data_IF_759212047629
#
_entry.id   IF_759212047629
#
_cell.length_a   1.000
_cell.length_b   1.000
_cell.length_c   1.000
_cell.angle_alpha   90.00
_cell.angle_beta   90.00
_cell.angle_gamma   90.00
#
_symmetry.space_group_name_H-M   'P 1'
#
loop_
_entity.id
_entity.type
_entity.pdbx_description
1 polymer ?
#
# COMPACT_ATOMS: atom_id res chain seq x y z
N UNK A 1 -8.91 3.61 -17.74
CA UNK A 1 -8.60 3.89 -16.49
C UNK A 1 -7.04 4.60 -15.65
N UNK A 2 -7.55 5.12 -14.87
CA UNK A 2 -6.02 5.94 -14.46
C UNK A 2 -4.96 5.06 -14.13
N UNK A 3 -3.87 5.28 -13.98
CA UNK A 3 -2.95 4.46 -13.77
C UNK A 3 -2.13 5.08 -12.30
N UNK A 4 -1.76 4.03 -11.24
CA UNK A 4 -1.23 4.62 -9.98
C UNK A 4 0.11 4.04 -9.61
N UNK A 5 1.17 4.65 -9.74
CA UNK A 5 2.26 4.30 -8.87
C UNK A 5 2.11 4.07 -7.89
N UNK A 6 2.38 3.67 -6.66
CA UNK A 6 2.30 3.03 -5.44
C UNK A 6 3.41 2.41 -4.97
N UNK A 7 4.33 3.21 -3.80
CA UNK A 7 5.64 2.28 -2.90
C UNK A 7 5.23 2.74 -1.81
N UNK A 8 5.20 1.37 -0.72
CA UNK A 8 5.39 1.44 0.22
C UNK A 8 6.52 0.21 1.07
N UNK A 9 7.14 1.00 2.42
CA UNK A 9 7.97 0.20 3.15
C UNK A 9 7.65 -0.84 4.12
N UNK A 10 7.77 -2.21 3.86
CA UNK A 10 7.25 -3.11 4.40
C UNK A 10 7.59 -2.92 5.96
N UNK A 11 6.96 -3.22 7.03
CA UNK A 11 7.42 -2.75 8.27
C UNK A 11 8.23 -4.28 8.99
N UNK A 12 8.91 -4.90 7.93
CA UNK A 12 9.85 -6.06 7.97
C UNK A 12 10.98 -5.71 8.54
N UNK A 13 11.64 -6.58 9.30
CA UNK A 13 13.35 -6.90 9.90
C UNK A 13 14.44 -5.75 9.02
N UNK A 14 14.22 -6.48 7.80
CA UNK A 14 14.81 -5.46 6.34
C UNK A 14 13.75 -4.97 5.43
N UNK A 15 13.60 -3.38 6.03
CA UNK A 15 12.91 -2.92 5.42
C UNK A 15 13.17 -2.63 3.97
N UNK A 16 11.49 -3.59 3.37
CA UNK A 16 11.86 -3.66 2.13
C UNK A 16 10.80 -3.08 1.35
N UNK A 17 11.53 -1.97 0.17
CA UNK A 17 10.30 -1.43 -0.70
C UNK A 17 9.32 -2.37 -1.76
N UNK A 18 8.24 -2.20 -1.55
CA UNK A 18 7.58 -2.44 -2.34
C UNK A 18 7.08 -1.53 -3.55
N UNK A 19 6.69 -1.64 -4.29
CA UNK A 19 6.33 -0.62 -5.77
C UNK A 19 5.74 -1.23 -6.63
N UNK A 20 4.73 -0.77 -7.52
CA UNK A 20 4.08 -1.40 -8.06
C UNK A 20 2.71 -0.65 -9.16
N UNK A 21 3.03 -0.77 -10.38
CA UNK A 21 2.26 0.14 -10.95
C UNK A 21 0.77 -0.17 -11.26
N UNK A 22 -0.59 0.07 -10.90
CA UNK A 22 -1.63 -0.36 -10.90
C UNK A 22 -2.67 0.36 -11.78
N UNK A 23 -3.86 0.01 -12.44
CA UNK A 23 -4.67 0.91 -12.89
C UNK A 23 -6.17 0.46 -12.04
N UNK A 24 -6.93 1.39 -11.99
CA UNK A 24 -8.18 1.60 -11.26
C UNK A 24 -9.07 2.89 -11.25
N UNK A 25 -10.15 2.66 -10.61
CA UNK A 25 -11.28 3.90 -10.44
C UNK A 25 -10.66 5.11 -9.57
N UNK A 26 -9.77 5.06 -8.90
CA UNK A 26 -9.53 5.50 -7.70
C UNK A 26 -8.25 5.35 -6.89
N UNK A 27 -7.55 6.01 -6.01
CA UNK A 27 -6.49 5.57 -5.41
C UNK A 27 -7.15 5.04 -4.11
N UNK A 28 -8.49 4.67 -3.35
CA UNK A 28 -8.37 3.19 -2.68
C UNK A 28 -8.57 1.89 -3.06
N UNK A 29 -9.45 2.07 -4.39
CA UNK A 29 -9.16 0.50 -5.25
C UNK A 29 -7.89 -0.13 -5.62
N UNK A 30 -7.24 0.81 -6.25
CA UNK A 30 -5.62 0.61 -6.33
C UNK A 30 -5.28 0.10 -4.93
N UNK A 31 -5.10 0.83 -4.24
CA UNK A 31 -4.60 0.38 -2.54
C UNK A 31 -4.95 -0.33 -2.13
N UNK A 32 -6.11 -1.48 -2.13
CA UNK A 32 -6.89 -2.42 -1.74
C UNK A 32 -5.94 -2.98 -2.20
N UNK A 33 -5.90 -2.86 -3.94
CA UNK A 33 -5.30 -4.54 -4.69
C UNK A 33 -4.21 -4.18 -4.46
N UNK A 34 -3.16 -3.27 -4.00
CA UNK A 34 -1.55 -3.72 -3.57
C UNK A 34 -1.57 -4.12 -2.33
N UNK A 35 -2.71 -4.06 -1.18
CA UNK A 35 -2.67 -4.35 0.03
C UNK A 35 -2.48 -5.99 -0.44
N UNK A 36 -4.01 -6.65 -0.77
CA UNK A 36 -3.93 -8.18 -1.09
C UNK A 36 -2.45 -8.31 -2.16
N UNK A 37 -1.72 -7.47 -2.64
CA UNK A 37 -0.63 -8.23 -3.30
C UNK A 37 0.47 -8.50 -2.82
N UNK A 38 0.93 -6.85 -2.27
CA UNK A 38 1.97 -7.35 -1.87
C UNK A 38 2.15 -6.44 -0.37
N UNK A 39 1.20 -6.36 0.48
CA UNK A 39 1.66 -5.95 1.58
C UNK A 39 0.60 -7.06 2.83
N UNK A 40 -0.12 -7.73 2.14
CA UNK A 40 -0.61 -8.75 3.08
C UNK A 40 0.11 -9.67 3.60
N UNK A 41 0.79 -9.90 3.40
CA UNK A 41 1.70 -11.08 4.06
C UNK A 41 2.27 -10.54 5.47
N UNK A 42 2.27 -9.22 5.58
CA UNK A 42 2.90 -8.56 6.81
C UNK A 42 1.35 -7.97 7.92
N UNK A 43 0.48 -8.52 7.19
CA UNK A 43 -0.98 -8.00 7.83
C UNK A 43 -1.46 -9.12 8.03
N UNK A 44 -2.85 -9.13 8.75
CA UNK A 44 -4.01 -10.05 9.20
C UNK A 44 -4.66 -9.63 7.37
N UNK A 45 -5.45 -10.87 6.95
CA UNK A 45 -6.05 -10.71 5.62
C UNK A 45 -7.37 -10.55 5.95
N UNK A 46 -7.39 -9.36 6.60
CA UNK A 46 -8.92 -9.23 6.78
C UNK A 46 -9.26 -7.20 6.69
N UNK A 47 -10.24 -7.20 7.18
CA UNK A 47 -10.85 -5.35 7.03
C UNK A 47 -10.13 -4.48 7.99
N UNK A 48 -9.15 -5.27 9.06
CA UNK A 48 -8.62 -4.91 10.17
C UNK A 48 -7.42 -4.73 9.63
N UNK A 49 -6.38 -5.68 8.85
CA UNK A 49 -5.39 -5.57 8.67
C UNK A 49 -4.81 -4.88 7.34
N UNK A 50 -6.14 -4.26 6.21
CA UNK A 50 -6.20 -3.45 5.36
C UNK A 50 -6.29 -1.85 6.24
N UNK A 51 -7.21 -2.12 7.40
CA UNK A 51 -6.97 -0.57 8.22
C UNK A 51 -5.40 -0.40 8.70
N UNK A 52 -5.52 -0.84 9.01
CA UNK A 52 -3.49 -0.62 9.86
C UNK A 52 -2.61 -0.26 8.63
N UNK A 53 -2.84 -1.09 7.54
CA UNK A 53 -1.96 -0.85 6.81
C UNK A 53 -2.02 0.31 6.06
N UNK A 54 -3.61 1.06 5.71
CA UNK A 54 -3.95 2.67 5.55
C UNK A 54 -2.76 3.27 6.74
N UNK A 55 -2.98 3.06 7.73
CA UNK A 55 -2.27 4.12 9.13
C UNK A 55 -0.86 4.18 8.74
N UNK A 56 -0.20 2.89 8.54
CA UNK A 56 0.93 3.20 8.11
C UNK A 56 1.33 3.61 7.12
N UNK A 57 0.71 3.29 6.00
CA UNK A 57 0.64 3.98 4.85
C UNK A 57 1.05 5.47 4.79
N UNK A 58 -0.17 5.99 5.46
CA UNK A 58 -0.34 7.58 5.42
C UNK A 58 0.07 8.01 6.56
N UNK A 59 1.05 7.39 7.70
CA UNK A 59 2.24 7.99 8.41
C UNK A 59 2.71 8.96 8.24
N UNK A 60 2.76 10.26 8.31
CA UNK A 60 3.82 10.94 7.80
C UNK A 60 5.08 11.05 8.63
N UNK A 61 5.24 10.17 10.10
CA UNK A 61 6.33 10.02 10.61
C UNK A 61 7.62 9.38 10.01
N UNK A 62 6.31 8.42 9.79
CA UNK A 62 8.01 7.25 8.60
C UNK A 62 7.69 7.51 7.59
N UNK A 63 6.95 8.02 6.73
CA UNK A 63 6.59 8.52 5.53
C UNK A 63 7.05 6.74 4.62
N UNK A 64 6.14 5.69 5.22
CA UNK A 64 6.14 4.44 4.42
C UNK A 64 5.78 4.58 3.44
N UNK A 65 4.55 5.16 3.07
CA UNK A 65 3.59 5.12 1.62
C UNK A 65 3.25 6.36 0.50
N UNK A 66 3.54 6.15 -0.26
CA UNK A 66 3.23 6.76 -1.40
C UNK A 66 2.58 6.53 -2.38
N UNK A 67 1.35 6.92 -3.20
CA UNK A 67 0.74 6.98 -4.36
C UNK A 67 0.61 8.27 -5.15
N UNK A 68 0.73 8.03 -6.70
CA UNK A 68 0.86 9.25 -7.27
C UNK A 68 -0.03 8.28 -8.73
N UNK A 69 -0.80 9.40 -9.11
CA UNK A 69 -1.75 8.86 -10.76
C UNK A 69 0.00 9.36 -11.73
N UNK A 70 -0.19 8.47 -12.95
CA UNK A 70 0.45 9.02 -13.92
C UNK A 70 -0.34 8.60 -15.33
#
# INVERSE_FOLDING_TARGET
>A
MPRYAIAFIAPAQTAQLRHKILEGESKDVVLRSFFNDEASEFYSNDEQGFHYFKEDFYDENSSSGSILEI
#
